data_IF_669729255375
#
_entry.id   IF_669729255375
#
_cell.length_a   1.000
_cell.length_b   1.000
_cell.length_c   1.000
_cell.angle_alpha   90.00
_cell.angle_beta   90.00
_cell.angle_gamma   90.00
#
_symmetry.space_group_name_H-M   'P 1'
#
loop_
_entity.id
_entity.type
_entity.pdbx_description
1 polymer ?
#
# COMPACT_ATOMS: atom_id res chain seq x y z
N UNK A 1 3.89 7.60 -3.89
CA UNK A 1 3.02 6.18 -2.92
C UNK A 1 2.42 6.28 -1.39
N UNK A 2 3.41 6.69 -0.71
CA UNK A 2 3.58 7.16 0.85
C UNK A 2 2.70 8.39 1.39
N UNK A 3 2.93 9.43 0.39
CA UNK A 3 2.12 10.62 0.58
C UNK A 3 0.57 10.52 0.46
N UNK A 4 0.13 9.29 -0.81
CA UNK A 4 -0.96 8.69 -0.92
C UNK A 4 -1.96 8.34 -0.02
N UNK A 5 -0.76 7.30 -0.04
CA UNK A 5 -1.57 6.41 1.86
C UNK A 5 -1.65 6.68 2.67
N UNK A 6 -1.06 7.85 3.14
CA UNK A 6 -1.14 8.82 4.49
C UNK A 6 -2.37 10.04 4.02
N UNK A 7 -2.61 10.50 3.33
CA UNK A 7 -4.06 12.05 2.58
C UNK A 7 -4.84 10.84 2.77
N UNK A 8 -4.69 9.53 2.52
CA UNK A 8 -6.12 8.85 2.50
C UNK A 8 -6.51 7.62 3.54
N UNK A 9 -5.27 8.19 4.17
CA UNK A 9 -6.03 7.49 5.57
C UNK A 9 -5.84 6.03 5.22
N UNK A 10 -5.06 5.39 4.18
CA UNK A 10 -4.91 3.93 3.99
C UNK A 10 -4.25 2.52 4.75
N UNK A 11 -3.35 3.36 5.91
CA UNK A 11 -2.50 2.68 6.65
C UNK A 11 -3.76 1.91 8.10
N UNK A 12 -3.65 0.93 8.07
CA UNK A 12 -4.43 0.16 9.05
C UNK A 12 -3.84 0.73 10.64
N UNK A 13 -5.01 1.11 11.01
CA UNK A 13 -5.81 1.43 12.71
C UNK A 13 -4.87 0.55 13.66
N UNK A 14 -5.17 -1.03 13.79
CA UNK A 14 -4.96 -2.17 14.42
C UNK A 14 -4.03 -1.84 14.08
N UNK A 15 -3.07 -2.50 13.25
CA UNK A 15 -1.54 -3.09 12.62
C UNK A 15 -0.99 -2.11 11.63
N UNK A 16 -0.35 -0.81 12.26
CA UNK A 16 -0.05 -0.14 11.10
C UNK A 16 1.39 -0.60 10.22
N UNK A 17 1.83 -1.78 10.39
CA UNK A 17 2.37 -2.34 8.88
C UNK A 17 1.66 -2.57 7.94
N UNK A 18 0.58 -2.90 7.58
CA UNK A 18 -0.71 -2.93 7.04
C UNK A 18 -1.07 -1.96 6.23
N UNK A 19 -1.54 -1.74 5.10
CA UNK A 19 -2.08 -0.63 4.10
C UNK A 19 -2.81 -1.31 3.28
N UNK A 20 -4.29 -0.71 3.81
CA UNK A 20 -5.89 -1.26 3.25
C UNK A 20 -5.29 -0.56 1.98
N UNK A 21 -5.62 -1.16 0.52
CA UNK A 21 -6.08 -1.08 -0.67
C UNK A 21 -7.17 0.00 -0.79
N UNK A 22 -7.24 0.98 -1.46
CA UNK A 22 -8.48 1.30 -1.85
C UNK A 22 -8.44 1.22 -3.38
N UNK A 23 -9.57 1.08 -4.10
CA UNK A 23 -9.84 0.97 -5.56
C UNK A 23 -8.43 1.05 -6.52
N UNK A 24 -8.01 2.27 -6.31
CA UNK A 24 -6.79 2.08 -6.96
C UNK A 24 -6.07 1.17 -6.91
N UNK A 25 -5.56 1.22 -5.50
CA UNK A 25 -4.20 0.52 -5.08
C UNK A 25 -4.36 -0.47 -5.09
N UNK A 26 -5.64 -1.31 -5.11
CA UNK A 26 -6.17 -2.84 -5.69
C UNK A 26 -5.89 -3.62 -7.02
N UNK A 27 -5.88 -2.19 -8.02
CA UNK A 27 -5.03 -2.55 -9.55
C UNK A 27 -3.66 -2.95 -9.80
N UNK A 28 -3.00 -2.28 -8.47
CA UNK A 28 -1.27 -2.14 -8.30
C UNK A 28 -1.26 -3.34 -7.42
N UNK A 29 -1.87 -3.56 -6.21
CA UNK A 29 -1.33 -4.58 -4.92
C UNK A 29 -2.09 -5.61 -5.69
N UNK A 30 -2.74 -5.99 -6.36
CA UNK A 30 -3.94 -7.21 -6.68
C UNK A 30 -4.65 -7.65 -5.50
N UNK A 31 -4.42 -7.32 -4.54
CA UNK A 31 -5.18 -7.79 -3.29
C UNK A 31 -5.48 -6.86 -2.41
N UNK A 32 -6.62 -6.62 -1.37
CA UNK A 32 -7.64 -5.60 -0.97
C UNK A 32 -6.13 -4.95 0.69
N UNK A 33 -5.13 -5.91 0.72
CA UNK A 33 -4.02 -5.21 1.79
C UNK A 33 -2.48 -5.83 2.02
N UNK A 34 -1.96 -5.03 1.88
CA UNK A 34 -0.26 -5.15 1.72
C UNK A 34 0.27 -4.86 2.84
N UNK A 35 1.42 -5.73 3.42
CA UNK A 35 2.37 -5.07 4.32
C UNK A 35 3.31 -4.01 3.63
N UNK A 36 3.73 -3.34 4.78
CA UNK A 36 5.14 -2.69 4.13
C UNK A 36 6.24 -3.36 3.34
N UNK A 37 6.50 -4.76 3.61
CA UNK A 37 7.80 -5.19 3.12
C UNK A 37 7.12 -5.69 1.84
N UNK A 38 5.39 -6.05 1.42
CA UNK A 38 5.35 -6.19 -0.22
C UNK A 38 5.39 -4.76 -1.07
N UNK A 39 4.64 -3.67 -0.07
CA UNK A 39 4.95 -2.55 -0.37
C UNK A 39 6.52 -2.24 -1.20
N UNK A 40 7.46 -2.30 -0.22
CA UNK A 40 8.70 -2.14 -0.70
C UNK A 40 8.80 -3.15 -2.43
N UNK A 41 8.28 -4.60 -2.09
CA UNK A 41 8.66 -5.18 -2.91
C UNK A 41 8.18 -4.70 -4.41
N UNK A 42 6.69 -4.32 -4.40
CA UNK A 42 5.81 -3.41 -5.55
C UNK A 42 6.39 -2.51 -5.69
N UNK A 43 6.83 -1.84 -5.15
CA UNK A 43 7.73 -0.24 -5.65
C UNK A 43 8.68 -0.38 -6.69
N UNK A 44 9.93 -1.58 -6.02
CA UNK A 44 10.99 -1.88 -6.69
C UNK A 44 10.56 -2.30 -7.77
N UNK A 45 9.49 -2.40 -8.53
CA UNK A 45 9.31 -3.17 -10.03
C UNK A 45 9.48 -2.09 -10.59
N UNK A 46 8.39 -0.78 -10.27
CA UNK A 46 8.33 0.83 -10.34
C UNK A 46 9.55 1.48 -10.07
N UNK A 47 10.58 1.14 -10.17
CA UNK A 47 11.03 2.41 -9.48
C UNK A 47 12.57 2.22 -9.86
N UNK A 48 12.96 2.25 -11.49
CA UNK A 48 14.34 2.76 -12.04
C UNK A 48 14.60 3.69 -11.44
#
# INVERSE_FOLDING_TARGET
LWDYIKKHNLQDKANKRNINADAKLKEIFGKPQVSMFELASLIGKHVK
#
